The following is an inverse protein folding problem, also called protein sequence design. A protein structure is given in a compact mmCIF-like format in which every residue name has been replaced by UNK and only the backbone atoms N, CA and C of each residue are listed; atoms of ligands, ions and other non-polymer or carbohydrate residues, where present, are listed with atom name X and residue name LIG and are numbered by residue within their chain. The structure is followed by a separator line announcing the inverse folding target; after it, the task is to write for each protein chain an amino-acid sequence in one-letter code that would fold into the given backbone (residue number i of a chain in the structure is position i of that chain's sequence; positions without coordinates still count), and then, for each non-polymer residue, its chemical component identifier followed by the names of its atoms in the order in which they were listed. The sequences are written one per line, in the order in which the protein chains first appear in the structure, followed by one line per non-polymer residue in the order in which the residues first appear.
data_IF_025254059974
#
_entry.id   IF_025254059974
#
_cell.length_a   1.000
_cell.length_b   1.000
_cell.length_c   1.000
_cell.angle_alpha   90.00
_cell.angle_beta   90.00
_cell.angle_gamma   90.00
#
_symmetry.space_group_name_H-M   'P 1'
#
loop_
_entity.id
_entity.type
_entity.pdbx_description
1 polymer ?
#
# COMPACT_ATOMS: atom_id res chain seq x y z
N UNK A 1 -10.60 -2.95 9.49
CA UNK A 1 -9.94 -2.01 8.01
C UNK A 1 -10.82 -3.13 7.24
N UNK A 2 -10.46 -4.23 7.45
CA UNK A 2 -10.87 -5.45 7.10
C UNK A 2 -11.92 -6.35 7.95
N UNK A 3 -13.13 -6.27 7.56
CA UNK A 3 -14.14 -6.83 8.58
C UNK A 3 -14.60 -8.47 8.69
N UNK A 4 -14.56 -8.72 7.30
CA UNK A 4 -14.58 -9.98 7.59
C UNK A 4 -14.00 -10.69 5.86
N UNK A 5 -13.60 -11.87 5.63
CA UNK A 5 -13.40 -12.82 4.70
C UNK A 5 -14.44 -13.84 4.27
N UNK A 6 -15.12 -14.28 3.84
CA UNK A 6 -16.40 -15.27 3.41
C UNK A 6 -15.62 -15.69 2.05
N UNK A 7 -15.57 -17.25 2.10
CA UNK A 7 -15.46 -18.09 0.79
C UNK A 7 -17.00 -18.05 0.47
N UNK A 8 -17.37 -18.27 -0.97
CA UNK A 8 -19.25 -18.29 -1.25
C UNK A 8 -18.46 -19.49 -2.57
N UNK A 9 -19.30 -20.66 -2.46
CA UNK A 9 -19.61 -21.69 -3.29
C UNK A 9 -21.06 -21.30 -3.62
N UNK A 10 -21.86 -20.66 -4.18
CA UNK A 10 -23.21 -20.43 -4.99
C UNK A 10 -23.23 -18.67 -6.24
N UNK A 11 -23.64 -18.81 -6.83
CA UNK A 11 -24.25 -17.53 -7.81
C UNK A 11 -24.22 -16.33 -7.03
N UNK A 12 -23.88 -15.46 -8.03
CA UNK A 12 -23.91 -14.19 -7.30
C UNK A 12 -25.02 -13.44 -7.25
N UNK A 13 -25.41 -12.78 -5.96
CA UNK A 13 -26.97 -12.58 -6.14
C UNK A 13 -27.37 -11.24 -6.93
N UNK A 14 -28.36 -11.20 -7.36
CA UNK A 14 -28.97 -10.54 -8.52
C UNK A 14 -28.97 -8.97 -8.10
N UNK A 15 -28.45 -8.37 -7.24
CA UNK A 15 -28.26 -7.34 -6.81
C UNK A 15 -26.85 -6.61 -7.44
N UNK A 16 -25.96 -7.65 -6.97
CA UNK A 16 -24.55 -7.39 -7.27
C UNK A 16 -24.74 -7.44 -9.08
N UNK A 17 -25.05 -8.02 -9.72
CA UNK A 17 -25.63 -8.17 -11.21
C UNK A 17 -25.83 -6.45 -11.78
N UNK A 18 -27.34 -6.14 -10.78
CA UNK A 18 -27.80 -4.74 -11.11
C UNK A 18 -26.92 -4.02 -10.56
N UNK A 19 -26.53 -3.42 -9.55
CA UNK A 19 -25.53 -2.88 -9.10
C UNK A 19 -24.21 -2.57 -10.64
N UNK A 20 -23.76 -3.69 -10.91
CA UNK A 20 -23.03 -4.42 -12.16
C UNK A 20 -23.39 -2.94 -13.29
N UNK A 21 -24.53 -3.65 -13.67
CA UNK A 21 -25.21 -2.82 -14.93
C UNK A 21 -25.44 -1.65 -14.82
N UNK A 22 -25.86 -0.75 -13.33
CA UNK A 22 -25.48 0.59 -13.54
C UNK A 22 -24.45 1.37 -13.23
N UNK A 23 -23.63 0.44 -12.66
CA UNK A 23 -22.06 1.09 -13.11
C UNK A 23 -21.71 0.82 -14.46
N UNK A 24 -21.74 0.31 -15.44
CA UNK A 24 -21.05 -0.12 -16.42
C UNK A 24 -21.52 1.26 -17.29
N UNK A 25 -22.98 1.27 -17.17
CA UNK A 25 -23.87 2.36 -17.96
C UNK A 25 -23.57 3.67 -17.49
N UNK A 26 -23.30 4.06 -16.32
CA UNK A 26 -22.93 5.21 -15.68
C UNK A 26 -21.26 5.33 -16.46
N UNK A 27 -20.59 4.43 -16.49
CA UNK A 27 -18.92 4.25 -16.46
C UNK A 27 -18.76 3.11 -18.15
N UNK A 28 -19.19 3.65 -19.44
CA UNK A 28 -18.63 2.66 -20.27
C UNK A 28 -17.07 2.69 -20.39
N UNK A 29 -16.34 2.93 -20.16
CA UNK A 29 -14.85 2.64 -20.28
C UNK A 29 -14.54 1.31 -19.19
N UNK A 30 -15.41 1.06 -18.74
CA UNK A 30 -15.28 -0.26 -17.34
C UNK A 30 -15.13 -1.68 -18.53
N UNK A 31 -13.76 -2.20 -18.77
CA UNK A 31 -14.32 -3.49 -19.46
C UNK A 31 -13.89 -4.55 -19.05
N UNK A 32 -14.47 -4.93 -17.69
CA UNK A 32 -14.53 -6.06 -16.60
C UNK A 32 -15.81 -6.39 -17.44
N UNK A 33 -15.69 -8.59 -17.77
CA UNK A 33 -16.56 -9.04 -18.32
C UNK A 33 -17.93 -8.84 -16.94
N UNK A 34 -19.34 -8.94 -17.53
CA UNK A 34 -20.29 -9.17 -16.77
C UNK A 34 -20.15 -10.62 -16.03
N UNK A 35 -20.53 -9.89 -14.29
CA UNK A 35 -20.82 -11.57 -13.23
C UNK A 35 -21.86 -12.66 -14.28
N UNK A 36 -22.71 -12.14 -14.76
CA UNK A 36 -23.28 -13.78 -15.64
C UNK A 36 -22.26 -14.72 -16.37
N UNK A 37 -21.39 -14.41 -17.18
CA UNK A 37 -20.49 -15.00 -17.58
C UNK A 37 -19.49 -16.24 -16.82
N UNK A 38 -19.78 -15.64 -15.77
CA UNK A 38 -18.95 -16.61 -14.95
C UNK A 38 -19.54 -18.01 -14.94
N UNK A 39 -18.74 -19.33 -14.98
CA UNK A 39 -19.76 -20.82 -14.74
C UNK A 39 -20.30 -20.88 -13.46
N UNK A 40 -20.82 -21.83 -13.75
CA UNK A 40 -21.91 -22.00 -12.45
C UNK A 40 -20.94 -22.72 -11.03
N UNK A 41 -20.12 -23.05 -11.34
CA UNK A 41 -19.24 -23.34 -10.19
C UNK A 41 -18.22 -22.61 -9.61
N UNK A 42 -18.34 -21.35 -10.48
CA UNK A 42 -17.57 -20.23 -10.06
C UNK A 42 -17.49 -20.10 -8.16
N UNK A 43 -16.15 -20.30 -7.89
CA UNK A 43 -16.09 -20.00 -6.46
C UNK A 43 -15.68 -18.40 -6.16
N UNK A 44 -15.54 -17.42 -5.02
CA UNK A 44 -15.59 -16.01 -4.71
C UNK A 44 -14.76 -16.33 -3.25
N UNK A 45 -14.06 -14.97 -3.54
CA UNK A 45 -13.54 -14.95 -1.74
C UNK A 45 -14.00 -13.15 -1.97
N UNK A 46 -14.86 -13.22 -0.78
CA UNK A 46 -15.29 -11.88 -0.86
C UNK A 46 -14.60 -11.40 0.45
N UNK A 47 -13.84 -9.94 0.44
CA UNK A 47 -13.01 -9.75 1.51
C UNK A 47 -14.11 -8.21 1.34
N UNK A 48 -14.82 -7.94 2.67
CA UNK A 48 -15.62 -7.06 3.30
C UNK A 48 -14.69 -5.98 4.04
N UNK A 49 -14.43 -4.41 3.59
CA UNK A 49 -13.50 -3.87 3.84
C UNK A 49 -14.36 -2.47 4.86
N UNK A 50 -13.75 -1.71 5.91
CA UNK A 50 -14.12 -0.41 6.20
C UNK A 50 -14.06 0.31 4.63
N UNK A 51 -15.22 1.24 4.59
CA UNK A 51 -15.22 2.24 3.31
C UNK A 51 -13.94 2.90 3.50
N UNK A 52 -13.16 3.10 2.79
CA UNK A 52 -11.59 4.28 2.34
C UNK A 52 -12.07 5.34 1.76
N UNK A 53 -12.98 5.89 1.40
CA UNK A 53 -12.84 7.40 0.62
C UNK A 53 -12.72 7.02 -0.75
N UNK A 54 -12.14 7.66 -1.71
CA UNK A 54 -11.61 7.60 -3.04
C UNK A 54 -10.68 7.38 -3.18
N UNK A 55 -9.66 7.02 -4.01
CA UNK A 55 -8.52 7.10 -4.30
C UNK A 55 -7.60 8.57 -5.13
N UNK A 56 -6.31 8.64 -4.30
CA UNK A 56 -5.70 10.11 -4.80
C UNK A 56 -5.94 10.50 -6.21
N UNK A 57 -5.91 9.54 -7.30
CA UNK A 57 -6.07 9.30 -8.92
C UNK A 57 -7.54 10.35 -8.77
N UNK A 58 -8.64 9.91 -8.22
CA UNK A 58 -10.04 10.31 -8.39
C UNK A 58 -10.28 11.99 -7.35
N UNK A 59 -9.76 11.62 -6.04
CA UNK A 59 -9.74 12.60 -4.90
C UNK A 59 -9.65 13.96 -5.14
N UNK A 60 -9.86 15.58 -5.39
CA UNK A 60 -9.86 16.37 -5.36
C UNK A 60 -8.40 16.59 -3.83
N UNK A 61 -7.04 16.89 -4.03
CA UNK A 61 -5.89 17.10 -3.52
C UNK A 61 -5.64 18.27 -3.28
N UNK A 62 -5.44 18.72 -2.44
CA UNK A 62 -4.91 20.62 -2.16
C UNK A 62 -3.23 19.70 -1.55
N UNK A 63 -2.52 20.95 -1.61
CA UNK A 63 -0.93 20.94 -1.48
C UNK A 63 -0.86 20.37 0.20
N UNK A 64 -1.44 20.56 1.32
CA UNK A 64 -1.34 20.35 2.38
C UNK A 64 -1.73 18.89 3.03
N UNK A 65 -2.33 18.38 1.88
CA UNK A 65 -3.22 17.19 2.01
C UNK A 65 -1.73 16.06 1.49
N UNK A 66 -1.55 16.78 0.02
CA UNK A 66 0.01 16.14 -0.35
C UNK A 66 0.73 15.89 0.64
N UNK A 67 0.81 16.25 1.24
CA UNK A 67 2.37 16.25 1.96
C UNK A 67 1.78 15.91 3.26
N UNK A 68 0.33 15.56 3.49
CA UNK A 68 -0.16 14.18 4.87
C UNK A 68 -0.25 13.42 4.14
N UNK A 69 -0.07 13.00 2.71
CA UNK A 69 -0.46 11.82 2.02
C UNK A 69 0.81 10.88 2.08
N UNK A 70 2.24 11.59 1.86
CA UNK A 70 3.37 11.52 1.73
C UNK A 70 3.68 10.89 2.95
N UNK A 71 3.47 11.61 4.00
CA UNK A 71 3.80 11.41 5.68
C UNK A 71 3.45 10.25 6.16
N UNK A 72 1.87 10.04 5.78
CA UNK A 72 0.86 8.97 6.40
C UNK A 72 1.39 7.17 5.87
N UNK A 73 1.61 7.64 3.87
CA UNK A 73 2.21 6.79 3.30
C UNK A 73 3.20 5.84 3.86
N UNK A 74 4.71 7.08 4.00
CA UNK A 74 5.81 7.16 4.57
C UNK A 74 5.63 6.04 5.90
N UNK A 75 5.10 6.50 6.90
CA UNK A 75 5.02 5.97 8.60
C UNK A 75 4.30 4.33 8.27
N UNK A 76 3.13 4.44 7.65
CA UNK A 76 2.70 2.98 6.90
C UNK A 76 3.97 2.25 6.71
N UNK A 77 4.43 2.69 5.94
CA UNK A 77 5.61 1.61 4.84
C UNK A 77 6.75 1.64 6.36
N UNK A 78 7.50 2.22 6.96
CA UNK A 78 8.17 2.29 7.67
C UNK A 78 7.81 1.32 8.84
N UNK A 79 6.42 1.26 9.11
CA UNK A 79 5.90 0.17 10.35
C UNK A 79 5.95 -1.03 9.76
N UNK A 80 5.44 -1.53 8.53
CA UNK A 80 5.66 -2.88 7.62
C UNK A 80 7.12 -3.28 7.74
N UNK A 81 7.90 -2.59 6.85
CA UNK A 81 8.54 -2.67 6.55
C UNK A 81 9.17 -3.52 7.80
N UNK A 82 9.67 -2.44 9.34
CA UNK A 82 10.29 -2.97 10.41
C UNK A 82 9.52 -4.18 10.51
N UNK A 83 8.45 -4.16 10.82
CA UNK A 83 7.41 -5.22 11.70
C UNK A 83 7.28 -6.59 10.48
N UNK A 84 7.36 -6.59 9.17
CA UNK A 84 6.92 -7.67 8.60
C UNK A 84 7.91 -7.70 7.13
N UNK A 85 8.95 -6.65 7.14
CA UNK A 85 10.01 -6.69 6.45
C UNK A 85 8.76 -6.61 4.79
N UNK A 86 8.20 -5.71 5.06
CA UNK A 86 6.96 -5.49 3.93
C UNK A 86 7.60 -4.64 3.07
N UNK A 87 7.15 -5.04 1.33
CA UNK A 87 7.40 -4.19 -0.13
C UNK A 87 5.90 -3.91 -0.49
N UNK A 88 5.32 -2.85 -0.35
CA UNK A 88 4.24 -2.83 -1.58
C UNK A 88 4.32 -3.70 -3.11
N UNK A 89 5.40 -2.74 -3.89
CA UNK A 89 6.03 -2.69 -5.25
C UNK A 89 4.92 -2.64 -6.45
N UNK A 90 3.87 -2.11 -5.48
CA UNK A 90 2.19 -1.41 -6.72
C UNK A 90 1.87 -0.05 -5.94
N UNK A 91 2.73 0.49 -5.63
CA UNK A 91 1.47 1.30 -4.43
C UNK A 91 1.27 2.77 -5.75
N UNK A 92 0.98 3.07 -6.54
CA UNK A 92 0.38 4.08 -7.80
C UNK A 92 -0.69 4.53 -6.98
N UNK A 93 -0.96 5.62 -7.50
CA UNK A 93 -2.42 6.61 -7.19
C UNK A 93 -3.62 6.13 -7.09
N UNK A 94 -3.91 4.82 -7.60
CA UNK A 94 -4.99 4.34 -7.09
C UNK A 94 -5.25 3.18 -6.27
N UNK A 95 -3.80 2.55 -5.72
CA UNK A 95 -3.33 2.16 -4.58
C UNK A 95 -3.76 3.15 -3.32
N UNK A 96 -4.02 4.09 -3.65
CA UNK A 96 -3.70 4.95 -1.97
C UNK A 96 -5.16 5.75 -2.23
N UNK A 97 -6.15 5.80 -0.62
CA UNK A 97 -7.00 5.94 -0.62
C UNK A 97 -7.14 6.81 0.20
N UNK A 98 -8.28 7.89 0.67
CA UNK A 98 -8.32 9.10 1.10
C UNK A 98 -9.70 8.91 1.77
N UNK A 99 -10.15 9.29 2.95
CA UNK A 99 -11.40 10.19 3.09
C UNK A 99 -11.01 11.03 4.74
N UNK A 100 -12.09 11.73 4.54
CA UNK A 100 -12.19 12.88 5.31
C UNK A 100 -11.85 12.63 6.97
N UNK A 101 -11.18 13.27 7.87
CA UNK A 101 -11.02 12.85 9.16
C UNK A 101 -10.96 14.12 10.16
N UNK A 102 -11.47 14.13 11.23
CA UNK A 102 -11.48 15.35 12.26
C UNK A 102 -10.39 14.91 12.73
N UNK A 103 -9.58 14.05 12.87
CA UNK A 103 -8.17 13.78 13.86
C UNK A 103 -7.21 14.87 13.00
N UNK A 104 -6.45 15.12 14.01
CA UNK A 104 -5.61 16.51 13.45
C UNK A 104 -4.89 15.77 13.48
N UNK A 105 -3.95 14.96 13.84
CA UNK A 105 -2.75 14.27 13.62
C UNK A 105 -3.03 12.85 13.88
N UNK A 106 -2.21 11.77 13.01
CA UNK A 106 -2.35 10.52 13.32
C UNK A 106 -0.85 10.11 13.56
N UNK A 107 -0.81 9.01 14.56
CA UNK A 107 0.08 8.72 15.46
C UNK A 107 0.93 7.19 15.06
N UNK A 108 2.00 6.70 14.31
CA UNK A 108 2.65 5.79 14.08
C UNK A 108 3.73 5.25 15.13
N UNK A 109 3.76 3.99 15.39
CA UNK A 109 4.84 3.69 16.32
C UNK A 109 5.47 3.04 15.57
N UNK A 110 7.31 3.74 15.38
CA UNK A 110 7.81 3.26 14.65
C UNK A 110 9.35 3.13 15.54
N UNK A 111 9.87 1.77 15.75
CA UNK A 111 10.83 1.46 16.88
C UNK A 111 10.50 2.06 18.34
N UNK A 112 9.51 1.54 18.68
CA UNK A 112 8.91 1.96 20.07
C UNK A 112 8.87 3.57 20.09
N UNK A 113 8.79 4.60 18.93
CA UNK A 113 8.77 6.10 19.06
C UNK A 113 7.58 6.15 18.59
N UNK A 114 6.72 7.39 19.06
CA UNK A 114 6.02 7.49 18.12
C UNK A 114 5.99 8.78 17.27
N UNK A 115 5.78 8.31 16.17
CA UNK A 115 5.49 9.60 15.06
C UNK A 115 4.23 10.14 14.86
N UNK A 116 4.82 11.14 15.15
CA UNK A 116 3.06 12.29 14.32
C UNK A 116 2.93 12.99 13.32
N UNK A 117 2.46 12.44 12.43
CA UNK A 117 1.73 13.05 11.37
C UNK A 117 0.44 13.91 11.32
N UNK A 118 0.94 15.41 10.21
CA UNK A 118 -0.90 16.21 10.60
C UNK A 118 -1.44 15.69 9.60
N UNK A 119 -2.55 15.50 9.82
CA UNK A 119 -3.55 14.57 8.84
C UNK A 119 -4.11 15.74 7.95
N UNK A 120 -3.94 17.09 8.39
CA UNK A 120 -4.69 18.09 6.95
C UNK A 120 -6.25 17.70 6.53
N UNK A 121 -6.59 17.02 7.80
CA UNK A 121 -8.05 16.88 7.40
C UNK A 121 -8.42 15.38 6.56
N UNK A 122 -7.37 14.56 6.56
CA UNK A 122 -7.58 13.04 5.49
C UNK A 122 -7.22 11.95 6.44
N UNK A 123 -7.72 11.05 6.29
CA UNK A 123 -7.01 9.70 6.84
C UNK A 123 -6.33 9.16 5.49
N UNK A 124 -5.33 8.71 5.56
CA UNK A 124 -4.68 7.28 4.33
C UNK A 124 -4.54 6.28 4.54
N UNK A 125 -5.34 5.56 3.50
CA UNK A 125 -5.12 4.28 3.45
C UNK A 125 -4.73 3.18 2.52
N UNK A 126 -3.85 2.27 2.87
CA UNK A 126 -3.13 1.74 1.52
C UNK A 126 -3.89 0.16 1.12
N UNK A 127 -4.00 -0.03 -0.10
CA UNK A 127 -4.87 -1.05 -0.96
C UNK A 127 -3.94 -1.68 -1.80
N UNK A 128 -4.61 -3.00 -2.09
CA UNK A 128 -3.91 -3.64 -3.23
C UNK A 128 -2.50 -4.19 -2.90
N UNK A 129 -2.92 -5.22 -2.24
CA UNK A 129 -1.18 -6.26 -1.40
C UNK A 129 -0.92 -7.37 -2.74
N UNK A 130 -1.41 -7.50 -4.52
CA UNK A 130 -1.25 -7.99 -5.25
C UNK A 130 0.47 -8.61 -5.49
N UNK A 131 1.24 -7.49 -5.70
CA UNK A 131 2.78 -7.95 -6.07
C UNK A 131 3.64 -7.79 -4.60
N UNK A 132 2.79 -7.23 -3.41
CA UNK A 132 3.27 -7.49 -2.64
C UNK A 132 4.26 -8.60 -1.79
N UNK A 133 5.22 -8.23 -0.93
CA UNK A 133 5.96 -9.29 -0.36
C UNK A 133 6.11 -8.96 1.28
N UNK A 134 6.21 -10.30 2.49
CA UNK A 134 6.03 -9.70 3.54
C UNK A 134 6.46 -11.43 3.79
N UNK A 135 7.32 -10.51 4.99
CA UNK A 135 7.61 -12.00 6.08
C UNK A 135 7.49 -11.85 7.11
N UNK A 136 6.40 -13.13 7.66
CA UNK A 136 5.62 -13.93 8.56
C UNK A 136 5.88 -15.47 9.29
N UNK A 137 6.32 -15.62 10.31
CA UNK A 137 6.81 -16.45 10.97
C UNK A 137 7.87 -16.91 10.06
N UNK A 138 8.78 -16.55 10.10
CA UNK A 138 10.01 -16.54 8.98
C UNK A 138 9.08 -17.17 7.56
N UNK A 139 8.27 -16.78 7.32
CA UNK A 139 7.99 -17.57 6.17
C UNK A 139 7.57 -16.24 4.97
N UNK A 140 8.25 -16.30 3.70
CA UNK A 140 8.35 -15.64 2.87
C UNK A 140 6.82 -15.74 2.00
N UNK A 141 5.97 -14.59 2.21
CA UNK A 141 4.87 -14.32 1.66
C UNK A 141 4.66 -13.74 0.21
N UNK A 142 4.23 -13.72 -0.65
CA UNK A 142 4.23 -13.27 -1.91
C UNK A 142 3.07 -13.61 -2.93
N UNK A 143 2.55 -12.94 -3.29
CA UNK A 143 1.14 -13.60 -4.70
C UNK A 143 1.52 -13.69 -5.68
N UNK A 144 2.55 -12.21 -6.23
CA UNK A 144 2.29 -12.23 -7.92
C UNK A 144 3.52 -11.89 -7.49
N UNK A 145 4.47 -12.85 -8.91
CA UNK A 145 6.43 -12.75 -9.42
C UNK A 145 6.06 -12.53 -10.44
N UNK A 146 6.74 -11.17 -11.19
CA UNK A 146 6.54 -10.31 -12.33
C UNK A 146 5.45 -9.48 -12.52
N UNK A 147 5.74 -8.34 -13.39
CA UNK A 147 4.79 -7.80 -13.90
C UNK A 147 3.95 -7.87 -15.14
N UNK A 148 4.67 -9.04 -15.93
CA UNK A 148 4.54 -9.17 -17.62
C UNK A 148 2.99 -10.19 -16.93
N UNK A 149 2.61 -10.28 -16.12
CA UNK A 149 1.12 -10.66 -16.12
C UNK A 149 0.41 -9.90 -16.40
N UNK A 150 0.14 -8.63 -15.94
CA UNK A 150 -0.53 -7.70 -16.24
C UNK A 150 -0.47 -6.21 -16.99
N UNK A 151 0.66 -6.04 -17.11
CA UNK A 151 1.49 -5.07 -17.99
C UNK A 151 1.86 -5.60 -19.39
N UNK A 152 1.65 -5.75 -20.27
CA UNK A 152 2.59 -5.55 -21.61
C UNK A 152 3.46 -4.57 -21.73
N UNK A 153 3.12 -3.19 -21.34
CA UNK A 153 4.04 -1.95 -21.70
C UNK A 153 3.88 -1.32 -20.12
N UNK A 154 5.65 -1.93 -19.63
CA UNK A 154 5.76 -1.47 -18.32
C UNK A 154 6.29 0.51 -17.98
N UNK A 155 5.80 0.97 -17.49
CA UNK A 155 6.01 2.18 -17.65
C UNK A 155 7.61 2.09 -16.48
N UNK A 156 8.50 2.98 -16.71
CA UNK A 156 9.95 3.44 -16.22
C UNK A 156 9.75 3.29 -14.62
N UNK A 157 9.06 2.63 -13.80
CA UNK A 157 9.17 2.81 -12.41
C UNK A 157 9.31 1.14 -12.13
N UNK A 158 8.38 0.36 -12.88
CA UNK A 158 8.27 -1.12 -12.88
C UNK A 158 9.65 -1.77 -13.58
N UNK A 159 10.09 -1.09 -14.76
CA UNK A 159 11.59 -1.52 -14.86
C UNK A 159 12.71 -0.36 -14.48
N UNK A 160 12.52 -0.13 -13.39
CA UNK A 160 13.15 0.60 -12.01
C UNK A 160 13.37 -0.83 -11.27
N UNK A 161 12.00 -0.57 -10.54
CA UNK A 161 12.10 -2.26 -9.45
C UNK A 161 12.13 -3.03 -10.16
N UNK A 162 12.41 -3.56 -11.51
CA UNK A 162 13.11 -5.37 -11.68
C UNK A 162 14.23 -5.14 -11.59
N UNK A 163 14.87 -4.06 -11.71
CA UNK A 163 16.31 -4.03 -12.01
C UNK A 163 16.74 -4.05 -10.42
N UNK A 164 16.08 -3.54 -9.29
CA UNK A 164 16.78 -3.37 -7.87
C UNK A 164 16.00 -4.75 -7.20
N UNK A 165 14.57 -5.68 -7.71
CA UNK A 165 15.02 -6.98 -7.43
C UNK A 165 15.56 -8.10 -8.23
N UNK A 166 16.24 -7.79 -9.53
CA UNK A 166 17.07 -8.37 -9.77
C UNK A 166 16.56 -9.95 -10.18
N UNK A 167 15.22 -9.95 -10.46
CA UNK A 167 14.78 -11.43 -10.33
C UNK A 167 14.33 -12.31 -9.02
N UNK A 168 14.85 -11.50 -8.29
CA UNK A 168 14.77 -12.29 -6.63
C UNK A 168 13.76 -11.75 -5.73
N UNK A 169 12.64 -12.18 -6.29
CA UNK A 169 10.97 -11.60 -5.85
C UNK A 169 11.00 -12.03 -4.38
N UNK A 170 11.56 -12.70 -3.63
CA UNK A 170 11.29 -13.13 -2.42
C UNK A 170 12.19 -12.59 -0.93
N UNK A 171 13.41 -12.01 -1.72
CA UNK A 171 14.51 -11.32 -1.03
C UNK A 171 14.12 -9.87 -0.73
N UNK A 172 14.15 -9.34 0.04
CA UNK A 172 13.62 -7.93 1.18
C UNK A 172 14.15 -6.66 0.00
N UNK A 173 13.62 -5.96 -0.68
CA UNK A 173 14.24 -5.03 -1.41
C UNK A 173 13.63 -3.95 -1.00
N UNK A 174 13.57 -3.01 0.29
CA UNK A 174 13.01 -1.86 0.96
C UNK A 174 13.18 -0.65 0.13
N UNK A 175 14.12 -0.74 -0.84
CA UNK A 175 14.28 0.44 -1.70
C UNK A 175 12.89 0.69 -2.93
N UNK A 176 12.31 -0.59 -3.41
CA UNK A 176 11.06 -0.44 -3.96
C UNK A 176 9.98 0.13 -3.32
N UNK A 177 9.45 0.39 -1.80
CA UNK A 177 9.50 1.68 -0.90
C UNK A 177 9.58 2.77 -1.54
N UNK A 178 10.83 2.96 -1.27
CA UNK A 178 11.56 4.34 -1.35
C UNK A 178 11.44 4.74 -2.95
N UNK A 179 11.33 4.00 -3.83
CA UNK A 179 11.23 4.16 -5.40
C UNK A 179 9.57 4.87 -5.48
N UNK A 180 8.35 4.07 -4.40
CA UNK A 180 6.97 4.48 -4.71
C UNK A 180 7.00 5.90 -4.25
N UNK A 181 7.69 6.22 -3.09
CA UNK A 181 7.33 7.36 -2.30
C UNK A 181 8.02 8.47 -3.31
N UNK A 182 8.89 8.38 -4.05
CA UNK A 182 10.06 8.91 -4.68
C UNK A 182 8.78 9.58 -5.91
N UNK A 183 8.28 8.62 -6.32
CA UNK A 183 6.99 8.29 -7.80
C UNK A 183 5.88 9.01 -7.23
N UNK A 184 5.17 9.00 -6.14
CA UNK A 184 4.19 9.75 -5.43
C UNK A 184 5.05 11.21 -5.31
N UNK A 185 5.59 11.53 -4.71
CA UNK A 185 6.24 12.85 -4.44
C UNK A 185 6.32 13.74 -6.30
N UNK A 186 6.28 12.70 -7.36
CA UNK A 186 6.88 13.30 -8.29
C UNK A 186 5.25 13.75 -9.06
N UNK A 187 4.33 12.71 -9.08
CA UNK A 187 2.92 12.30 -9.59
C UNK A 187 2.21 13.42 -8.52
N UNK A 188 2.06 13.74 -7.03
CA UNK A 188 1.69 14.45 -6.71
C UNK A 188 1.88 15.88 -6.92
N UNK A 189 3.01 16.45 -6.94
CA UNK A 189 3.89 17.24 -7.37
C UNK A 189 3.32 18.04 -8.81
N UNK A 190 3.22 17.07 -9.95
CA UNK A 190 2.65 17.34 -11.12
C UNK A 190 1.24 17.67 -11.27
N UNK A 191 0.44 16.88 -10.31
CA UNK A 191 -0.94 17.02 -10.26
C UNK A 191 -1.44 18.52 -9.67
N UNK A 192 -0.58 19.21 -8.82
CA UNK A 192 -1.05 20.15 -8.39
C UNK A 192 -0.29 21.30 -8.63
N UNK A 193 0.55 21.03 -10.00
CA UNK A 193 1.27 22.10 -10.61
C UNK A 193 -0.16 23.16 -11.46
N UNK A 194 0.14 24.35 -11.03
CA UNK A 194 -1.06 25.29 -11.14
C UNK A 194 -0.29 26.48 -11.56
N UNK A 195 -0.68 27.46 -12.76
CA UNK A 195 -0.48 28.70 -13.13
C UNK A 195 -0.38 29.94 -12.00
N UNK A 196 0.86 30.16 -11.73
CA UNK A 196 0.33 31.65 -10.71
C UNK A 196 0.10 31.14 -8.87
N UNK A 197 0.72 30.04 -8.71
CA UNK A 197 0.55 29.76 -7.37
C UNK A 197 1.01 30.69 -6.36
N UNK A 198 -0.06 30.34 -5.10
CA UNK A 198 0.12 31.36 -4.17
C UNK A 198 1.46 30.86 -3.16
N UNK A 199 2.24 31.97 -2.47
CA UNK A 199 3.45 31.49 -2.15
C UNK A 199 3.25 30.67 -1.03
N UNK A 200 2.16 29.91 -0.29
CA UNK A 200 2.27 28.95 0.34
C UNK A 200 2.02 27.24 -0.31
N UNK A 201 1.39 27.35 -1.73
CA UNK A 201 1.09 26.52 -3.00
C UNK A 201 2.35 26.21 -3.10
N UNK A 202 3.32 27.31 -3.90
CA UNK A 202 4.46 27.09 -4.33
C UNK A 202 5.53 25.68 -3.12
N UNK A 203 5.37 26.83 -1.86
CA UNK A 203 6.04 25.86 -1.24
C UNK A 203 6.01 24.53 -0.59
N UNK A 204 4.68 24.36 -0.81
CA UNK A 204 4.13 22.81 -0.74
C UNK A 204 4.72 21.72 -1.68
N UNK A 205 4.51 22.34 -3.10
CA UNK A 205 5.07 22.25 -4.11
C UNK A 205 6.78 21.79 -4.43
N UNK A 206 7.83 22.96 -3.18
CA UNK A 206 9.43 22.58 -3.52
C UNK A 206 9.20 21.69 -2.75
N UNK A 207 8.47 21.38 -1.39
CA UNK A 207 8.68 20.84 -0.28
C UNK A 207 8.47 18.87 -1.33
N UNK A 208 7.84 18.88 -1.85
CA UNK A 208 7.25 17.79 -2.74
C UNK A 208 8.23 17.50 -3.75
N UNK A 209 8.66 18.78 -4.19
CA UNK A 209 10.44 17.94 -5.34
C UNK A 209 11.68 17.55 -4.57
N UNK A 210 11.82 18.56 -3.30
CA UNK A 210 12.85 18.08 -2.62
C UNK A 210 12.89 16.68 -1.76
N UNK A 211 11.58 16.29 -1.50
CA UNK A 211 11.47 14.94 -1.03
C UNK A 211 11.74 13.98 -1.83
N UNK A 212 11.09 14.10 -3.40
CA UNK A 212 11.25 13.46 -4.60
C UNK A 212 13.09 13.42 -4.92
N UNK A 213 13.92 14.10 -5.02
CA UNK A 213 14.94 14.24 -5.33
C UNK A 213 15.96 13.50 -3.91
N UNK A 214 15.07 13.60 -2.67
CA UNK A 214 16.47 13.27 -1.88
C UNK A 214 16.17 11.27 -1.80
N UNK A 215 14.69 10.87 -1.97
CA UNK A 215 13.88 9.57 -1.92
C UNK A 215 15.39 9.15 -2.81
N UNK A 216 15.56 9.39 -3.59
CA UNK A 216 16.38 8.62 -4.68
C UNK A 216 18.05 8.41 -3.70
N UNK A 217 18.11 8.57 -2.56
CA UNK A 217 19.11 8.61 -1.80
C UNK A 217 18.96 7.48 -1.05
N UNK A 218 17.16 7.42 -0.41
CA UNK A 218 17.17 6.09 0.78
C UNK A 218 16.99 4.83 0.34
N UNK A 219 17.43 4.40 1.35
CA UNK A 219 17.80 2.87 1.14
C UNK A 219 16.07 2.21 1.49
N UNK A 220 15.17 3.05 1.85
CA UNK A 220 13.92 2.25 2.85
C UNK A 220 13.14 3.57 2.85
N UNK A 221 11.57 2.91 3.12
CA UNK A 221 10.93 4.23 3.84
C UNK A 221 11.03 4.80 5.04
N UNK A 222 11.71 3.45 5.93
CA UNK A 222 11.93 4.14 7.17
C UNK A 222 13.19 4.79 7.30
N UNK A 223 14.19 5.14 6.62
CA UNK A 223 15.19 5.51 6.38
C UNK A 223 15.08 7.28 5.85
N UNK A 224 13.96 7.04 5.04
CA UNK A 224 13.14 8.53 4.66
C UNK A 224 12.36 9.39 6.12
N UNK A 225 11.50 8.64 6.33
CA UNK A 225 10.84 8.98 8.28
C UNK A 225 11.78 9.33 8.95
N UNK A 226 12.70 8.95 9.48
CA UNK A 226 14.15 9.47 10.22
C UNK A 226 14.83 10.35 9.72
N UNK A 227 15.07 10.15 8.52
CA UNK A 227 15.47 11.59 8.25
C UNK A 227 15.06 12.87 7.66
N UNK A 228 13.79 12.78 7.47
CA UNK A 228 12.65 13.55 6.68
C UNK A 228 11.54 14.21 7.68
N UNK A 229 10.87 13.55 8.73
CA UNK A 229 9.94 13.68 9.59
C UNK A 229 10.50 14.58 10.88
N UNK A 230 11.51 15.23 10.83
CA UNK A 230 11.31 16.38 11.91
C UNK A 230 11.53 17.63 10.95
N UNK A 231 11.36 17.23 9.62
CA UNK A 231 10.80 18.40 8.91
C UNK A 231 9.53 18.88 8.55
N UNK A 232 8.62 17.54 8.75
CA UNK A 232 7.13 17.66 8.19
C UNK A 232 6.15 16.93 9.61
N UNK A 233 6.88 16.69 10.17
CA UNK A 233 5.62 16.71 11.60
C UNK A 233 6.96 16.62 12.89
N UNK A 234 6.55 15.85 13.92
CA UNK A 234 7.15 16.29 15.40
C UNK A 234 7.47 14.49 15.92
N UNK A 235 9.09 14.09 15.97
CA UNK A 235 9.17 12.75 16.79
C UNK A 235 9.45 13.26 18.06
N UNK A 236 8.86 12.59 19.25
CA UNK A 236 8.99 13.09 20.51
C UNK A 236 10.51 12.60 21.20
N UNK A 237 11.00 13.15 21.08
CA UNK A 237 12.65 13.45 21.87
C UNK A 237 13.30 11.99 21.79
N UNK A 238 14.80 12.04 21.81
CA UNK A 238 15.29 10.95 22.55
C UNK A 238 16.61 10.41 21.90
N UNK A 239 16.33 10.52 20.72
CA UNK A 239 17.00 9.16 20.05
C UNK A 239 17.09 9.63 18.08
N UNK A 240 18.65 9.09 18.02
CA UNK A 240 18.56 9.30 16.37
C UNK A 240 17.71 8.61 15.68
N UNK A 241 18.03 8.56 14.29
CA UNK A 241 18.04 7.11 13.49
C UNK A 241 19.26 6.12 13.75
N UNK A 242 18.88 4.73 14.28
CA UNK A 242 19.28 4.10 14.03
C UNK A 242 19.52 2.89 12.69
N UNK A 243 20.12 2.74 12.07
CA UNK A 243 19.72 1.70 10.60
C UNK A 243 19.15 0.30 11.29
N UNK A 244 18.47 0.02 11.06
CA UNK A 244 17.58 -1.45 10.92
C UNK A 244 18.64 -2.38 10.39
N UNK A 245 18.95 -3.27 11.42
CA UNK A 245 19.54 -5.07 10.57
C UNK A 245 18.18 -5.98 10.28
N UNK A 246 18.25 -5.54 9.02
CA UNK A 246 16.88 -6.48 8.17
C UNK A 246 17.28 -8.01 8.28
N UNK A 247 18.95 -8.46 8.44
CA UNK A 247 19.09 -9.42 8.81
C UNK A 247 18.76 -10.74 10.01
N UNK A 248 18.09 -10.12 10.91
CA UNK A 248 18.26 -10.20 12.49
C UNK A 248 16.65 -11.09 12.69
N UNK A 249 16.51 -12.15 12.56
CA UNK A 249 15.26 -12.70 13.11
C UNK A 249 14.54 -11.98 14.37
N UNK A 250 13.26 -11.42 14.02
CA UNK A 250 12.69 -10.87 15.71
C UNK A 250 12.18 -11.97 16.27
N UNK A 251 12.91 -12.08 17.61
CA UNK A 251 11.92 -12.96 18.54
C UNK A 251 10.00 -12.20 18.62
N UNK A 252 9.39 -12.92 17.95
CA UNK A 252 7.97 -12.48 17.70
C UNK A 252 7.24 -12.02 19.28
N UNK A 253 6.68 -11.05 19.66
CA UNK A 253 5.39 -10.73 20.53
C UNK A 253 4.24 -11.51 19.75
N UNK A 254 3.33 -12.15 20.68
CA UNK A 254 1.84 -12.84 19.63
C UNK A 254 1.11 -11.78 19.55
N UNK A 255 0.77 -12.81 17.91
CA UNK A 255 -0.07 -12.80 17.12
C UNK A 255 -0.78 -11.77 16.82
N UNK A 256 -0.87 -10.91 15.85
CA UNK A 256 -1.98 -10.38 15.58
C UNK A 256 -2.56 -10.92 14.41
N UNK A 257 -2.50 -11.68 13.67
CA UNK A 257 -3.38 -12.30 12.58
C UNK A 257 -3.36 -13.98 12.74
N UNK A 258 -2.99 -14.56 13.65
CA UNK A 258 -3.53 -16.14 13.90
C UNK A 258 -5.09 -16.44 13.47
N UNK A 259 -5.92 -16.11 12.91
CA UNK A 259 -6.97 -16.22 12.49
C UNK A 259 -6.84 -16.40 10.98
N UNK A 260 -6.43 -15.51 10.46
CA UNK A 260 -6.16 -15.67 8.79
C UNK A 260 -5.44 -17.14 8.64
N UNK A 261 -4.07 -16.90 8.38
CA UNK A 261 -3.59 -17.76 8.75
C UNK A 261 -3.91 -19.07 8.65
N UNK A 262 -4.59 -19.85 10.11
CA UNK A 262 -4.77 -20.73 9.95
C UNK A 262 -5.54 -21.44 8.71
N UNK A 263 -6.35 -20.54 8.76
CA UNK A 263 -7.72 -20.89 7.33
C UNK A 263 -6.28 -21.10 5.94
N UNK A 264 -5.27 -20.47 5.53
CA UNK A 264 -4.47 -20.46 4.65
C UNK A 264 -3.93 -21.89 4.79
N UNK A 265 -3.47 -22.67 5.94
CA UNK A 265 -2.35 -23.64 6.69
C UNK A 265 -3.57 -24.53 6.48
N UNK A 266 -4.78 -24.86 6.73
CA UNK A 266 -5.89 -25.90 6.44
C UNK A 266 -5.70 -26.45 5.06
N UNK A 267 -5.59 -25.63 3.79
CA UNK A 267 -5.99 -25.84 2.25
C UNK A 267 -4.80 -26.60 2.27
N UNK A 268 -3.62 -26.42 2.54
CA UNK A 268 -2.36 -27.05 2.32
C UNK A 268 -2.47 -28.73 2.48
N UNK A 269 -2.83 -29.05 3.54
CA UNK A 269 -2.62 -30.27 4.60
C UNK A 269 -4.08 -31.31 4.14
N UNK A 270 -4.89 -30.11 3.37
CA UNK A 270 -6.26 -31.38 2.66
C UNK A 270 -5.76 -31.94 1.63
N UNK A 271 -4.32 -31.33 0.75
CA UNK A 271 -3.66 -31.96 -0.44
C UNK A 271 -3.00 -33.09 -0.20
N UNK A 272 -2.29 -33.43 0.85
CA UNK A 272 -1.05 -34.59 1.34
C UNK A 272 -2.15 -35.75 1.94
N UNK A 273 -3.74 -35.66 1.69
CA UNK A 273 -4.22 -36.80 2.50
C UNK A 273 -4.07 -38.39 1.15
N UNK A 274 -3.15 -39.16 1.23
CA UNK A 274 -3.24 -39.97 0.11
C UNK A 274 -4.64 -41.09 0.15
N UNK A 275 -4.96 -40.98 -0.88
CA UNK A 275 -6.35 -41.31 -0.98
C UNK A 275 -6.73 -43.18 -0.61
N UNK A 276 -7.22 -43.28 1.14
CA UNK A 276 -7.13 -44.93 0.80
C UNK A 276 -8.26 -45.48 0.04
N UNK A 277 -8.23 -46.54 -0.92
CA UNK A 277 -9.30 -47.28 -1.44
C UNK A 277 -10.03 -48.05 -1.03
#
# INVERSE_FOLDING_TARGET
MIRRVVYVEDSLPDNFIKAYDEFVQAHPRSFHPHPDMRPQEQRYILVEFDYCGETILRARIKPSQAISIIGQVACSLAVAERELQFEHRDLHEDNIWVQPSSNKNQHFLIDGRTCCIKCAGIKVTLLDDNFSRITYNNEVILRMKSYNCLYREKTAIYLTMEKIINDRWELFHPRTNALWLSYLCGHLSDYLTVPNPTGEWQRKLETLSSMQRDLHRFRSADEFVWKYMNKLGHIHQGHDYHPHNWETPKKQSVSMCSGLFSFLKRKDKKKDEPGIE
#
